data_IF_852488666461
#
_entry.id   IF_852488666461
#
_cell.length_a   1.000
_cell.length_b   1.000
_cell.length_c   1.000
_cell.angle_alpha   90.00
_cell.angle_beta   90.00
_cell.angle_gamma   90.00
#
_symmetry.space_group_name_H-M   'P 1'
#
loop_
_entity.id
_entity.type
_entity.pdbx_description
1 polymer ?
#
# COMPACT_ATOMS: atom_id res chain seq x y z
N UNK A 1 12.66 4.46 17.52
CA UNK A 1 12.61 5.53 16.96
C UNK A 1 11.61 5.46 16.04
N UNK A 2 11.39 6.91 15.44
CA UNK A 2 10.03 7.10 14.49
C UNK A 2 11.07 7.44 13.60
N UNK A 3 10.26 7.01 12.64
CA UNK A 3 10.24 6.92 10.90
C UNK A 3 8.94 7.63 10.00
N UNK A 4 9.13 8.92 9.45
CA UNK A 4 8.10 9.60 8.99
C UNK A 4 8.21 8.62 7.70
N UNK A 5 6.82 8.09 6.95
CA UNK A 5 6.62 7.71 5.99
C UNK A 5 5.78 8.14 5.01
N UNK A 6 6.19 7.98 3.44
CA UNK A 6 5.04 8.13 2.34
C UNK A 6 5.67 7.83 1.15
N UNK A 7 4.46 7.22 -0.10
CA UNK A 7 5.51 6.59 -1.02
C UNK A 7 6.06 5.40 -0.85
N UNK A 8 6.98 4.91 -2.23
CA UNK A 8 7.15 3.51 -2.20
C UNK A 8 8.64 3.75 -1.61
N UNK A 9 9.41 4.69 -1.60
CA UNK A 9 11.02 4.95 -0.90
C UNK A 9 11.26 4.55 0.24
N UNK A 10 10.50 4.65 1.87
CA UNK A 10 10.04 4.44 2.94
C UNK A 10 10.04 2.96 2.85
N UNK A 11 8.98 2.42 2.50
CA UNK A 11 8.92 0.92 2.87
C UNK A 11 9.97 0.53 2.46
N UNK A 12 10.89 0.68 1.77
CA UNK A 12 11.98 -0.20 1.32
C UNK A 12 12.94 0.32 2.52
N UNK A 13 13.18 0.93 2.61
CA UNK A 13 14.15 0.83 4.14
C UNK A 13 13.65 0.48 5.49
N UNK A 14 12.27 0.52 5.70
CA UNK A 14 11.77 -0.29 6.75
C UNK A 14 12.08 -1.66 6.79
N UNK A 15 12.05 -1.95 5.34
CA UNK A 15 12.17 -3.88 5.43
C UNK A 15 13.82 -4.03 6.35
N UNK A 16 14.54 -3.02 6.03
CA UNK A 16 15.71 -3.16 6.59
C UNK A 16 16.08 -2.90 7.73
N UNK A 17 15.31 -1.97 8.56
CA UNK A 17 15.70 -1.57 9.11
C UNK A 17 14.55 -2.08 10.42
N UNK A 18 13.87 -3.11 10.14
CA UNK A 18 13.13 -4.41 11.09
C UNK A 18 14.19 -5.53 11.14
N UNK A 19 14.80 -5.88 10.95
CA UNK A 19 15.97 -6.56 10.91
C UNK A 19 16.65 -6.08 12.52
N UNK A 20 17.00 -4.82 12.96
CA UNK A 20 17.92 -4.41 13.31
C UNK A 20 17.76 -3.10 14.56
N UNK A 21 16.66 -3.04 14.40
CA UNK A 21 15.46 -2.07 15.51
C UNK A 21 14.14 -2.25 15.86
N UNK A 22 14.01 -1.88 16.62
CA UNK A 22 12.46 -1.20 17.27
C UNK A 22 12.12 -0.15 16.82
N UNK A 23 10.70 -0.10 15.84
CA UNK A 23 10.98 1.55 15.66
C UNK A 23 9.10 2.01 15.46
N UNK A 24 8.54 3.01 15.47
CA UNK A 24 7.36 3.49 15.05
C UNK A 24 6.97 4.27 13.83
N UNK A 25 6.09 3.95 13.05
CA UNK A 25 5.60 4.70 11.32
C UNK A 25 4.86 5.81 11.49
N UNK A 26 5.24 7.09 12.03
CA UNK A 26 4.50 8.03 11.00
C UNK A 26 4.09 7.98 9.67
N UNK A 27 2.76 7.70 8.87
CA UNK A 27 2.38 7.83 8.03
C UNK A 27 1.83 8.66 6.87
N UNK A 28 2.47 9.12 6.26
CA UNK A 28 1.33 10.08 5.68
C UNK A 28 -0.10 9.58 4.81
N UNK A 29 -1.17 10.70 4.96
CA UNK A 29 -2.28 10.37 5.08
C UNK A 29 -3.01 11.40 4.05
N UNK A 30 -2.28 11.80 3.02
CA UNK A 30 -2.85 12.86 2.14
C UNK A 30 -3.43 12.60 0.76
N UNK A 31 -2.88 11.10 0.60
CA UNK A 31 -3.52 10.37 -0.57
C UNK A 31 -4.65 9.58 -0.66
N UNK A 32 -5.13 10.16 0.94
CA UNK A 32 -6.21 8.44 1.58
C UNK A 32 -7.50 9.12 0.50
N UNK A 33 -8.25 8.10 0.27
CA UNK A 33 -9.40 8.43 -0.50
C UNK A 33 -10.12 7.59 -0.70
N UNK A 34 -11.53 7.60 -1.07
CA UNK A 34 -13.21 7.07 -1.10
C UNK A 34 -13.41 6.36 -2.26
N UNK A 35 -13.05 4.98 -2.39
CA UNK A 35 -13.15 4.38 -3.75
C UNK A 35 -14.06 3.49 -3.37
N UNK A 36 -14.97 2.78 -4.39
CA UNK A 36 -16.60 1.90 -4.05
C UNK A 36 -16.73 1.63 -3.06
N UNK A 37 -17.05 2.72 -2.32
CA UNK A 37 -17.93 2.53 -0.50
C UNK A 37 -16.90 2.91 -0.01
N UNK A 38 -15.22 2.50 -0.23
CA UNK A 38 -14.26 2.11 1.28
C UNK A 38 -13.54 2.95 0.67
N UNK A 39 -12.71 3.23 2.37
CA UNK A 39 -11.66 4.33 2.22
C UNK A 39 -10.27 3.59 2.01
N UNK A 40 -9.38 4.17 1.10
CA UNK A 40 -7.99 3.40 0.94
C UNK A 40 -6.83 4.59 1.63
N UNK A 41 -5.72 3.68 1.77
CA UNK A 41 -4.79 4.59 2.37
C UNK A 41 -3.60 4.06 2.03
N UNK A 42 -3.43 4.91 1.10
CA UNK A 42 -1.84 3.44 0.03
C UNK A 42 -0.76 3.76 0.42
N UNK A 43 -0.14 4.76 1.58
CA UNK A 43 1.14 5.04 2.18
C UNK A 43 0.81 3.75 3.23
N UNK A 44 -0.20 3.93 4.10
CA UNK A 44 -0.37 2.66 5.62
C UNK A 44 -0.13 1.70 4.85
N UNK A 45 -1.30 1.27 3.99
CA UNK A 45 -1.24 0.47 3.13
C UNK A 45 0.19 -0.22 2.89
N UNK A 46 0.86 0.21 2.01
CA UNK A 46 2.39 -0.35 1.40
C UNK A 46 3.30 -0.17 2.51
N UNK A 47 3.15 0.29 3.81
CA UNK A 47 4.08 -0.04 5.25
C UNK A 47 3.11 -1.14 5.98
N UNK A 48 2.19 -1.30 5.66
CA UNK A 48 1.81 -2.52 6.41
C UNK A 48 1.97 -3.86 5.59
N UNK A 49 1.40 -3.62 4.24
CA UNK A 49 1.98 -5.09 3.28
C UNK A 49 3.50 -5.31 3.01
N UNK A 50 4.55 -4.13 2.75
CA UNK A 50 6.11 -4.39 3.16
C UNK A 50 6.69 -4.47 4.38
N UNK A 51 6.01 -4.71 5.74
CA UNK A 51 6.62 -4.91 6.93
C UNK A 51 5.74 -6.49 7.00
N UNK A 52 4.68 -6.84 6.64
CA UNK A 52 4.14 -8.30 6.57
C UNK A 52 5.17 -9.22 5.36
N UNK A 53 5.73 -8.43 4.76
CA UNK A 53 6.35 -9.18 3.81
C UNK A 53 5.43 -9.57 2.32
N UNK A 54 4.39 -9.07 2.14
CA UNK A 54 3.49 -9.23 1.22
C UNK A 54 3.06 -8.17 0.21
N UNK A 55 3.61 -7.25 0.17
CA UNK A 55 3.93 -6.05 -0.63
C UNK A 55 4.38 -6.94 -2.57
N UNK A 56 4.06 -6.30 -3.10
CA UNK A 56 4.43 -6.54 -4.58
C UNK A 56 5.81 -5.66 -4.91
N UNK A 57 6.96 -6.56 -4.57
CA UNK A 57 8.20 -5.82 -4.67
C UNK A 57 8.39 -5.10 -5.76
N UNK A 58 8.18 -5.31 -7.41
CA UNK A 58 8.04 -4.91 -7.98
C UNK A 58 7.62 -3.34 -8.44
N UNK A 59 6.26 -3.22 -7.92
CA UNK A 59 5.70 -2.36 -7.49
C UNK A 59 5.47 -1.26 -6.68
N UNK A 60 6.15 -1.76 -5.47
CA UNK A 60 6.06 -1.14 -4.05
C UNK A 60 4.90 -0.59 -3.21
N UNK A 61 3.08 -0.90 -3.59
CA UNK A 61 2.18 -1.06 -3.64
C UNK A 61 1.07 -2.21 -3.84
N UNK A 62 0.60 -2.67 -3.15
CA UNK A 62 0.08 -3.53 -3.11
C UNK A 62 0.10 -5.15 -3.01
N UNK A 63 -0.37 -6.45 -3.17
CA UNK A 63 -0.09 -7.32 -2.82
C UNK A 63 0.39 -8.14 -3.44
N UNK A 64 1.35 -9.21 -3.67
CA UNK A 64 2.07 -9.77 -4.25
C UNK A 64 1.45 -11.06 -4.86
N UNK A 65 1.08 -11.30 -5.83
CA UNK A 65 0.47 -12.14 -6.60
C UNK A 65 -1.11 -12.32 -6.67
N UNK A 66 -1.45 -10.51 -6.10
CA UNK A 66 -3.33 -10.44 -6.29
C UNK A 66 -3.65 -10.18 -7.25
N UNK A 67 -5.22 -10.16 -7.94
CA UNK A 67 -5.74 -10.27 -8.72
C UNK A 67 -6.81 -9.40 -8.83
N UNK A 68 -7.18 -9.25 -10.37
CA UNK A 68 -8.00 -7.71 -10.36
C UNK A 68 -9.38 -7.90 -10.89
N UNK A 69 -9.98 -9.53 -10.37
CA UNK A 69 -10.70 -9.52 -11.13
C UNK A 69 -12.54 -9.06 -10.91
N UNK A 70 -12.43 -8.37 -9.58
CA UNK A 70 -13.44 -7.44 -8.93
C UNK A 70 -13.55 -6.39 -10.20
N UNK A 71 -12.49 -5.64 -10.11
CA UNK A 71 -12.18 -4.61 -10.63
C UNK A 71 -12.02 -4.77 -12.36
N UNK A 72 -11.72 -5.66 -12.86
CA UNK A 72 -12.29 -6.46 -14.01
C UNK A 72 -13.56 -6.67 -14.56
N UNK A 73 -14.38 -7.06 -13.58
CA UNK A 73 -16.10 -7.22 -13.76
C UNK A 73 -16.62 -5.75 -13.76
N UNK A 74 -15.94 -5.06 -12.65
CA UNK A 74 -16.72 -3.59 -12.93
C UNK A 74 -16.10 -2.92 -14.30
N UNK A 75 -15.19 -2.86 -14.58
CA UNK A 75 -14.60 -2.12 -16.17
C UNK A 75 -15.61 -2.83 -17.06
N UNK A 76 -15.76 -4.44 -17.40
CA UNK A 76 -16.97 -4.57 -17.84
C UNK A 76 -18.12 -4.31 -17.66
N UNK A 77 -18.98 -3.93 -16.55
CA UNK A 77 -19.91 -3.83 -16.27
C UNK A 77 -19.86 -1.98 -16.94
N UNK A 78 -19.23 -1.20 -17.66
CA UNK A 78 -18.83 0.11 -17.32
C UNK A 78 -19.01 0.93 -16.13
N UNK A 79 -18.00 0.59 -15.37
CA UNK A 79 -17.46 1.43 -13.99
C UNK A 79 -16.61 1.27 -14.29
N UNK A 80 -15.61 2.66 -14.02
CA UNK A 80 -14.22 2.55 -13.82
C UNK A 80 -13.57 2.99 -12.35
N UNK A 81 -12.98 2.43 -12.02
CA UNK A 81 -12.20 2.56 -10.89
C UNK A 81 -11.13 3.75 -10.41
N UNK A 82 -10.65 4.57 -9.43
CA UNK A 82 -9.24 5.74 -9.59
C UNK A 82 -8.28 4.81 -9.46
N UNK A 83 -8.24 4.05 -8.81
CA UNK A 83 -7.31 2.59 -8.46
C UNK A 83 -7.48 1.55 -8.76
N UNK A 84 -6.41 0.91 -9.10
CA UNK A 84 -5.95 -0.58 -9.82
C UNK A 84 -5.62 -1.39 -8.77
#
# INVERSE_FOLDING_TARGET
>A
MIVLSGGTGTPKLLMGLKEIADFSVVVNTAEDIWVSGNKICPDIDSVIYALAEVIDEEKWWGIKGDTFRTNEMLRSLGFEELMR
#
